data_IF_116790994651
#
_entry.id   IF_116790994651
#
_cell.length_a   1.000
_cell.length_b   1.000
_cell.length_c   1.000
_cell.angle_alpha   90.00
_cell.angle_beta   90.00
_cell.angle_gamma   90.00
#
_symmetry.space_group_name_H-M   'P 1'
#
loop_
_entity.id
_entity.type
_entity.pdbx_description
1 polymer ?
#
# COMPACT_ATOMS: atom_id res chain seq x y z
N UNK A 1 -24.17 26.87 -8.10
CA UNK A 1 -24.63 26.07 -8.33
C UNK A 1 -24.11 24.50 -7.14
N UNK A 2 -24.54 24.23 -6.01
CA UNK A 2 -24.18 23.23 -5.68
C UNK A 2 -25.21 22.15 -6.18
N UNK A 3 -24.39 20.89 -6.72
CA UNK A 3 -24.50 19.73 -7.40
C UNK A 3 -25.10 18.71 -6.42
N UNK A 4 -26.53 18.53 -5.84
CA UNK A 4 -26.97 17.42 -4.89
C UNK A 4 -26.56 16.05 -5.10
N UNK A 5 -25.20 16.06 -4.61
CA UNK A 5 -24.23 14.73 -4.26
C UNK A 5 -24.96 13.59 -2.95
N UNK A 6 -25.06 12.37 -3.83
CA UNK A 6 -25.35 11.52 -2.69
C UNK A 6 -24.88 11.51 -1.09
N UNK A 7 -25.55 11.52 -0.02
CA UNK A 7 -25.07 11.46 1.38
C UNK A 7 -23.75 10.18 1.32
N UNK A 8 -22.60 10.47 1.42
CA UNK A 8 -21.84 9.41 1.62
C UNK A 8 -20.24 9.54 0.14
N UNK A 9 -19.85 8.24 0.48
CA UNK A 9 -18.83 8.35 -0.38
C UNK A 9 -19.10 7.70 -1.37
N UNK A 10 -18.80 7.86 -2.79
CA UNK A 10 -18.73 7.07 -4.07
C UNK A 10 -18.06 6.21 -4.09
N UNK A 11 -18.14 4.82 -4.28
CA UNK A 11 -16.82 3.74 -4.90
C UNK A 11 -15.75 4.58 -5.08
N UNK A 12 -15.80 4.93 -6.40
CA UNK A 12 -14.78 5.65 -7.07
C UNK A 12 -14.00 7.05 -5.91
N UNK A 13 -15.08 7.32 -4.82
CA UNK A 13 -14.33 8.60 -4.36
C UNK A 13 -13.38 8.04 -3.07
N UNK A 14 -13.84 6.36 -2.87
CA UNK A 14 -13.11 5.56 -1.72
C UNK A 14 -11.85 5.23 -2.81
N UNK A 15 -12.12 4.72 -3.79
CA UNK A 15 -10.76 4.09 -4.48
C UNK A 15 -9.74 5.01 -4.79
N UNK A 16 -10.38 6.52 -5.22
CA UNK A 16 -9.30 7.46 -5.11
C UNK A 16 -8.15 7.80 -3.78
N UNK A 17 -9.08 7.59 -2.75
CA UNK A 17 -8.88 7.54 -1.02
C UNK A 17 -7.40 6.66 -1.11
N UNK A 18 -8.18 5.62 -1.20
CA UNK A 18 -7.12 4.74 -1.02
C UNK A 18 -5.63 4.60 -2.07
N UNK A 19 -6.28 5.04 -3.39
CA UNK A 19 -4.64 5.44 -3.99
C UNK A 19 -3.50 6.27 -3.93
N UNK A 20 -3.43 7.11 -2.73
CA UNK A 20 -2.88 7.81 -2.35
C UNK A 20 -1.69 6.43 -1.34
N UNK A 21 -2.20 5.53 -0.65
CA UNK A 21 -1.35 4.56 0.08
C UNK A 21 -0.02 4.69 -0.40
N UNK A 22 1.04 3.49 0.13
CA UNK A 22 2.08 3.53 -0.31
C UNK A 22 2.29 1.89 -0.43
N UNK A 23 2.27 1.04 -1.76
CA UNK A 23 2.99 0.01 -2.05
C UNK A 23 3.78 -0.33 -2.43
N UNK A 24 4.51 -1.71 -2.62
CA UNK A 24 5.68 -2.44 -2.40
C UNK A 24 5.79 -2.34 -4.08
N UNK A 25 6.80 -2.19 -4.85
CA UNK A 25 6.97 -2.46 -6.54
C UNK A 25 8.04 -2.81 -6.69
N UNK A 26 8.11 -3.60 -7.55
CA UNK A 26 9.19 -4.11 -8.14
C UNK A 26 10.11 -3.76 -9.31
N UNK A 27 10.14 -2.47 -9.81
CA UNK A 27 11.04 -2.23 -11.26
C UNK A 27 11.42 -2.86 -12.19
N UNK A 28 11.05 -2.81 -13.52
CA UNK A 28 11.74 -3.57 -14.66
C UNK A 28 12.50 -3.11 -15.61
N UNK A 29 12.32 -1.42 -15.25
CA UNK A 29 12.87 -0.18 -16.21
C UNK A 29 13.77 0.50 -14.71
N UNK A 30 14.53 1.43 -15.73
CA UNK A 30 15.25 2.75 -14.61
C UNK A 30 14.46 3.48 -15.57
N UNK A 31 14.20 3.99 -13.97
CA UNK A 31 13.09 5.39 -14.01
C UNK A 31 14.06 6.57 -12.85
N UNK A 32 14.00 7.12 -13.91
CA UNK A 32 14.62 9.17 -12.54
C UNK A 32 13.19 9.31 -12.12
N UNK A 33 13.74 9.96 -10.85
CA UNK A 33 12.84 10.97 -10.13
C UNK A 33 11.82 11.92 -10.45
N UNK A 34 10.32 11.86 -10.41
CA UNK A 34 9.93 13.11 -10.91
C UNK A 34 9.50 14.10 -9.58
N UNK A 35 9.87 14.83 -9.54
CA UNK A 35 9.74 16.03 -8.87
C UNK A 35 7.83 16.20 -8.93
N UNK A 36 7.20 16.33 -7.93
CA UNK A 36 5.39 16.43 -7.81
C UNK A 36 5.33 17.23 -6.92
N UNK A 37 3.84 17.88 -6.82
CA UNK A 37 3.44 18.56 -5.67
C UNK A 37 3.66 18.28 -4.33
N UNK A 38 3.24 16.82 -4.55
CA UNK A 38 3.51 16.16 -3.37
C UNK A 38 5.23 15.75 -2.57
N UNK A 39 6.31 16.27 -3.21
CA UNK A 39 7.28 15.78 -3.32
C UNK A 39 7.56 14.78 -4.23
N UNK A 40 8.82 14.69 -4.33
CA UNK A 40 9.55 14.14 -5.39
C UNK A 40 9.43 12.61 -5.12
N UNK A 41 9.16 11.82 -6.20
CA UNK A 41 9.26 10.73 -6.00
C UNK A 41 10.65 9.69 -5.92
N UNK A 42 10.96 8.65 -5.25
CA UNK A 42 11.79 7.96 -6.00
C UNK A 42 12.02 7.30 -6.91
N UNK A 43 13.69 7.22 -7.40
CA UNK A 43 14.12 6.84 -8.45
C UNK A 43 14.19 5.13 -8.27
N UNK A 44 13.51 4.89 -9.52
CA UNK A 44 13.34 3.28 -9.48
C UNK A 44 14.62 2.58 -10.17
N UNK A 45 14.90 1.68 -9.40
CA UNK A 45 16.34 1.44 -9.93
C UNK A 45 16.21 -0.60 -10.41
N UNK A 46 16.43 -1.34 -11.46
CA UNK A 46 15.81 -2.49 -11.39
C UNK A 46 17.11 -3.43 -10.71
N UNK A 47 16.82 -4.08 -9.78
CA UNK A 47 15.49 -5.27 -9.20
C UNK A 47 15.47 -4.76 -7.73
N UNK A 48 15.82 -3.31 -7.93
CA UNK A 48 15.45 -3.07 -5.98
C UNK A 48 14.17 -2.88 -5.82
N UNK A 49 13.45 -3.06 -4.86
CA UNK A 49 12.29 -2.77 -4.49
C UNK A 49 12.32 -1.20 -4.00
N UNK A 50 10.85 -0.85 -4.24
CA UNK A 50 10.75 0.46 -4.14
C UNK A 50 9.34 0.74 -3.65
N UNK A 51 8.97 1.73 -2.54
CA UNK A 51 7.50 2.31 -1.99
C UNK A 51 7.18 3.34 -3.16
N UNK A 52 5.69 2.95 -3.74
CA UNK A 52 5.41 4.06 -4.40
C UNK A 52 3.87 4.72 -4.15
N UNK A 53 3.69 5.62 -4.42
CA UNK A 53 1.81 5.45 -4.42
C UNK A 53 1.04 4.27 -5.10
N UNK A 54 -0.16 4.56 -4.70
CA UNK A 54 -0.92 3.24 -5.60
C UNK A 54 -1.23 3.60 -6.81
N UNK A 55 -1.63 5.00 -7.11
CA UNK A 55 -1.65 5.65 -8.47
C UNK A 55 -0.91 5.14 -9.22
N UNK A 56 0.70 5.44 -9.31
CA UNK A 56 1.61 5.48 -9.87
C UNK A 56 1.95 4.05 -10.05
N UNK A 57 1.87 3.35 -8.85
CA UNK A 57 2.10 1.50 -8.97
C UNK A 57 0.98 1.17 -10.47
N UNK A 58 -0.25 1.32 -10.48
CA UNK A 58 -1.18 0.69 -11.08
C UNK A 58 -0.96 1.37 -12.62
N UNK A 59 -0.28 2.49 -13.00
CA UNK A 59 -0.06 3.53 -13.72
C UNK A 59 1.47 2.66 -14.55
N UNK A 60 2.02 2.21 -13.89
CA UNK A 60 3.34 1.53 -14.27
C UNK A 60 3.38 0.51 -14.69
N UNK A 61 2.62 -0.38 -13.60
CA UNK A 61 1.86 -1.92 -13.96
C UNK A 61 1.16 -1.68 -15.44
N UNK A 62 0.32 -0.81 -15.55
CA UNK A 62 -0.32 -0.63 -17.05
C UNK A 62 0.36 -0.68 -18.34
N UNK A 63 1.36 0.08 -18.13
CA UNK A 63 2.81 0.77 -18.96
C UNK A 63 3.99 -0.65 -19.12
N UNK A 64 3.38 -2.35 -18.05
CA UNK A 64 4.70 -2.86 -17.97
C UNK A 64 5.95 -2.82 -17.45
N UNK A 65 6.03 -1.73 -17.05
CA UNK A 65 7.41 -1.15 -16.31
C UNK A 65 7.66 -1.52 -14.88
N UNK A 66 6.89 -1.76 -14.36
CA UNK A 66 6.68 -2.29 -13.19
C UNK A 66 6.05 -3.70 -12.25
N UNK A 67 6.23 -4.59 -11.29
CA UNK A 67 5.57 -5.32 -11.01
C UNK A 67 5.36 -5.03 -9.87
N UNK A 68 4.06 -5.43 -9.11
CA UNK A 68 3.26 -4.59 -7.83
C UNK A 68 3.64 -6.12 -6.69
N UNK A 69 4.21 -5.31 -5.62
CA UNK A 69 4.62 -7.12 -4.96
C UNK A 69 3.49 -6.84 -3.84
N UNK A 70 2.57 -8.11 -3.91
CA UNK A 70 1.71 -8.21 -3.09
C UNK A 70 1.76 -7.59 -1.25
N UNK A 71 0.88 -7.32 -0.51
CA UNK A 71 1.45 -7.56 1.09
C UNK A 71 1.33 -8.51 1.31
N UNK A 72 2.26 -8.53 2.60
CA UNK A 72 1.87 -10.27 3.81
C UNK A 72 0.76 -10.40 4.15
N UNK A 73 0.05 -9.43 4.43
CA UNK A 73 -1.42 -10.32 5.02
C UNK A 73 -2.17 -10.60 3.89
N UNK A 74 -2.68 -9.96 2.23
CA UNK A 74 -3.28 -10.62 1.00
C UNK A 74 -2.26 -11.92 0.78
N UNK A 75 -1.81 -12.66 1.70
CA UNK A 75 -1.17 -13.69 1.26
C UNK A 75 -2.50 -15.09 1.50
N UNK A 76 -2.81 -15.93 0.78
CA UNK A 76 -3.98 -16.90 1.27
C UNK A 76 -3.58 -17.62 2.32
N UNK A 77 -2.52 -17.54 3.21
CA UNK A 77 -2.72 -18.28 4.39
C UNK A 77 -2.56 -17.60 5.55
N UNK A 78 -2.65 -16.25 5.60
CA UNK A 78 -2.68 -15.07 6.61
C UNK A 78 -4.38 -14.75 6.10
N UNK A 79 -4.73 -15.14 5.25
CA UNK A 79 -6.63 -15.00 4.74
C UNK A 79 -7.32 -16.08 5.53
N UNK A 80 -6.41 -16.92 5.21
CA UNK A 80 -7.62 -18.46 5.87
C UNK A 80 -7.24 -18.12 7.66
N UNK A 81 -6.29 -17.55 8.35
CA UNK A 81 -5.72 -17.44 9.35
C UNK A 81 -7.23 -16.27 10.04
N UNK A 82 -7.26 -15.53 9.29
CA UNK A 82 -8.14 -14.56 9.44
C UNK A 82 -9.62 -15.44 9.37
N UNK A 83 -10.29 -15.00 8.36
CA UNK A 83 -11.07 -16.24 8.41
C UNK A 83 -11.59 -17.37 9.74
N UNK A 84 -10.43 -18.15 10.18
CA UNK A 84 -10.72 -18.63 11.05
C UNK A 84 -10.92 -18.22 12.57
N UNK A 85 -10.05 -17.02 12.36
CA UNK A 85 -10.59 -16.07 13.73
C UNK A 85 -12.23 -15.40 13.39
N UNK A 86 -12.61 -15.41 12.48
CA UNK A 86 -13.75 -14.85 12.18
C UNK A 86 -14.69 -15.68 12.74
N UNK A 87 -14.99 -16.97 12.14
CA UNK A 87 -15.82 -18.21 11.91
C UNK A 87 -15.67 -18.51 13.32
N UNK A 88 -14.72 -19.44 14.12
CA UNK A 88 -14.44 -20.34 15.16
C UNK A 88 -14.22 -19.47 16.54
N UNK A 89 -13.35 -18.83 16.23
CA UNK A 89 -12.61 -18.23 17.81
C UNK A 89 -12.91 -17.01 18.25
N UNK A 90 -13.53 -15.83 17.32
CA UNK A 90 -14.27 -14.81 17.85
C UNK A 90 -15.26 -14.47 17.11
N UNK A 91 -16.86 -15.11 17.12
CA UNK A 91 -18.09 -14.54 16.18
C UNK A 91 -18.51 -13.82 16.60
N UNK A 92 -18.13 -12.63 17.82
CA UNK A 92 -19.06 -11.80 17.87
C UNK A 92 -18.10 -10.53 17.69
N UNK A 93 -16.71 -10.25 17.53
CA UNK A 93 -16.11 -9.17 17.17
C UNK A 93 -15.61 -9.49 15.95
N UNK A 94 -14.87 -8.45 14.96
CA UNK A 94 -14.13 -8.59 13.70
C UNK A 94 -12.77 -8.54 14.27
N UNK A 95 -12.22 -9.33 13.45
CA UNK A 95 -10.90 -9.62 13.49
C UNK A 95 -9.73 -8.46 13.46
N UNK A 96 -8.57 -8.18 13.70
CA UNK A 96 -8.19 -7.01 13.85
C UNK A 96 -7.75 -6.72 12.63
N UNK A 97 -7.45 -5.33 12.33
CA UNK A 97 -6.90 -4.97 11.01
C UNK A 97 -6.13 -4.87 10.56
N UNK A 98 -5.57 -5.50 9.14
CA UNK A 98 -4.30 -5.95 8.72
C UNK A 98 -3.29 -4.66 9.18
N UNK A 99 -1.33 -5.60 9.29
CA UNK A 99 -0.87 -4.15 9.90
C UNK A 99 -0.64 -3.24 8.76
N UNK A 100 -0.50 -1.92 9.28
CA UNK A 100 0.11 -0.87 8.25
C UNK A 100 0.72 -1.20 7.24
N UNK A 101 0.96 -0.67 5.96
CA UNK A 101 1.60 -1.38 5.16
C UNK A 101 3.24 -0.53 5.49
N UNK A 102 4.27 -1.71 5.17
CA UNK A 102 5.88 -1.56 6.10
C UNK A 102 6.75 -0.68 4.55
N UNK A 103 7.61 0.28 4.96
CA UNK A 103 8.21 0.99 4.19
C UNK A 103 9.40 0.19 3.97
N UNK A 104 10.19 -0.59 2.91
CA UNK A 104 11.11 -0.95 2.26
C UNK A 104 12.13 0.50 1.95
N UNK A 105 13.34 0.22 3.24
CA UNK A 105 14.26 1.29 3.24
C UNK A 105 15.14 1.16 1.96
N UNK A 106 16.27 1.99 2.16
CA UNK A 106 17.38 1.85 0.85
C UNK A 106 18.38 0.31 1.10
N UNK A 107 18.14 -0.15 2.46
CA UNK A 107 19.34 -1.11 2.88
C UNK A 107 18.10 -2.49 2.75
N UNK A 108 17.31 -2.29 2.27
CA UNK A 108 16.48 -3.42 2.22
C UNK A 108 15.94 -4.02 3.57
N UNK A 109 15.71 -3.19 4.54
CA UNK A 109 14.73 -3.74 6.07
C UNK A 109 13.83 -3.18 5.45
N UNK A 110 12.32 -3.66 6.26
CA UNK A 110 10.77 -3.17 6.36
C UNK A 110 10.67 -2.63 7.29
N UNK A 111 10.86 -1.40 7.53
CA UNK A 111 9.93 -0.02 8.61
C UNK A 111 8.41 -0.08 8.81
N UNK A 112 7.52 -0.34 9.95
CA UNK A 112 6.26 -0.05 9.87
C UNK A 112 6.16 1.46 9.31
N UNK A 113 5.25 1.68 9.25
CA UNK A 113 5.40 3.62 9.22
C UNK A 113 4.89 4.42 10.13
N UNK A 114 4.37 3.58 11.53
CA UNK A 114 3.47 3.61 12.53
C UNK A 114 4.08 3.07 13.92
N UNK A 115 5.39 2.30 13.50
CA UNK A 115 6.17 1.35 14.64
C UNK A 115 6.47 2.93 15.91
N UNK A 116 6.77 2.87 16.99
CA UNK A 116 7.28 3.63 18.02
C UNK A 116 8.67 3.29 17.68
N UNK A 117 9.34 3.68 17.80
CA UNK A 117 10.55 3.37 17.37
C UNK A 117 11.24 3.37 19.19
N UNK A 118 12.07 2.26 19.51
CA UNK A 118 12.05 2.19 20.89
C UNK A 118 12.98 2.81 21.56
N UNK A 119 13.83 3.60 20.13
CA UNK A 119 14.99 4.37 20.28
C UNK A 119 14.52 5.71 20.76
N UNK A 120 13.13 6.45 20.76
CA UNK A 120 12.91 7.56 20.91
C UNK A 120 12.05 7.56 22.42
N UNK A 121 12.34 6.80 23.63
CA UNK A 121 12.84 7.51 25.03
C UNK A 121 13.30 5.85 26.11
#
# INVERSE_FOLDING_TARGET
MALPLPSGLVPNEVAFLCETELVTVMPRQRLDSIELLGGPTPSLRPPRRSNIPLWLAILLKKQRRANIIAPAWLHPESLRDIIQHETKTDTSGWAPPPPPPVRADSRGNARRINGDDPDET
#
